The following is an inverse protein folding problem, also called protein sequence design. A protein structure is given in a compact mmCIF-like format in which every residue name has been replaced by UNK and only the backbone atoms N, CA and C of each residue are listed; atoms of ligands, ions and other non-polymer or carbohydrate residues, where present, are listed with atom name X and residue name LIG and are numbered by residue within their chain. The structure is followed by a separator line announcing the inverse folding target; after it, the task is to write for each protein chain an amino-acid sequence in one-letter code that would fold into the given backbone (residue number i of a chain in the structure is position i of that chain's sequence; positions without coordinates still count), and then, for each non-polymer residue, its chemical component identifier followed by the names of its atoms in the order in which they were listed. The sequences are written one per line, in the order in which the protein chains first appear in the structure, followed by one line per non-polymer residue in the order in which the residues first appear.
data_IF_539017040426
#
_entry.id   IF_539017040426
#
_cell.length_a   1.000
_cell.length_b   1.000
_cell.length_c   1.000
_cell.angle_alpha   90.00
_cell.angle_beta   90.00
_cell.angle_gamma   90.00
#
_symmetry.space_group_name_H-M   'P 1'
#
loop_
_entity.id
_entity.type
_entity.pdbx_description
1 polymer ?
#
# COMPACT_ATOMS: atom_id res chain seq x y z
N UNK A 1 12.46 -2.97 -16.32
CA UNK A 1 11.42 -3.45 -15.13
C UNK A 1 12.03 -3.43 -13.15
N UNK A 2 11.33 -3.34 -12.73
CA UNK A 2 11.46 -3.00 -11.47
C UNK A 2 12.21 -4.45 -10.96
N UNK A 3 13.34 -4.95 -11.03
CA UNK A 3 13.80 -6.24 -9.90
C UNK A 3 13.89 -6.65 -8.70
N UNK A 4 12.69 -6.84 -8.19
CA UNK A 4 13.08 -7.13 -6.60
C UNK A 4 13.35 -7.79 -6.11
N UNK A 5 14.78 -7.51 -5.55
CA UNK A 5 15.70 -8.36 -5.10
C UNK A 5 15.17 -8.73 -3.78
N UNK A 6 14.82 -8.32 -2.67
CA UNK A 6 14.90 -8.44 -1.07
C UNK A 6 13.53 -7.76 -1.10
N UNK A 7 12.71 -8.33 0.00
CA UNK A 7 11.54 -8.09 0.89
C UNK A 7 11.02 -9.16 1.92
N UNK A 8 11.03 -7.96 3.23
CA UNK A 8 11.07 -8.08 4.98
C UNK A 8 10.08 -7.15 5.05
N UNK A 9 9.80 -7.98 6.46
CA UNK A 9 8.64 -7.44 7.71
C UNK A 9 9.64 -6.59 8.42
N UNK A 10 9.47 -5.50 8.13
CA UNK A 10 10.42 -4.68 9.45
C UNK A 10 9.54 -3.39 10.09
N UNK A 11 9.85 -3.23 11.66
CA UNK A 11 9.24 -2.37 12.08
C UNK A 11 9.89 -0.86 11.99
N UNK A 12 9.00 0.34 11.82
CA UNK A 12 9.48 1.74 11.27
C UNK A 12 9.86 2.07 12.78
N UNK A 13 11.13 2.69 12.63
CA UNK A 13 11.79 3.76 13.52
C UNK A 13 11.24 5.14 13.40
N UNK A 14 10.55 5.57 12.65
CA UNK A 14 10.52 6.70 12.37
C UNK A 14 9.04 6.89 11.53
N UNK A 15 8.57 7.58 11.22
CA UNK A 15 6.94 8.05 10.57
C UNK A 15 8.22 8.00 8.96
N UNK A 16 7.73 6.95 7.85
CA UNK A 16 7.54 6.68 6.71
C UNK A 16 6.34 6.81 5.83
N UNK A 17 6.62 7.25 4.48
CA UNK A 17 5.26 7.24 3.60
C UNK A 17 5.48 6.20 2.84
N UNK A 18 4.29 5.22 2.67
CA UNK A 18 3.84 4.21 1.67
C UNK A 18 4.03 4.46 0.26
N UNK A 19 5.03 3.88 -0.11
CA UNK A 19 5.08 3.65 -1.73
C UNK A 19 4.04 3.43 -2.54
N UNK A 20 3.34 3.03 -2.14
CA UNK A 20 1.59 2.24 -3.17
C UNK A 20 1.17 3.40 -2.49
N UNK A 21 0.18 3.91 -1.63
CA UNK A 21 -0.78 5.01 -1.78
C UNK A 21 -0.84 6.07 -1.47
N UNK A 22 0.68 6.42 -0.99
CA UNK A 22 1.47 7.37 -0.73
C UNK A 22 1.11 7.49 1.10
N UNK A 23 0.17 7.22 1.73
CA UNK A 23 -0.32 7.79 2.87
C UNK A 23 1.30 7.15 4.13
N UNK A 24 1.00 8.16 4.83
CA UNK A 24 1.93 8.17 6.25
C UNK A 24 1.73 6.54 7.33
N UNK A 25 3.07 6.13 7.15
CA UNK A 25 2.91 5.27 8.16
C UNK A 25 3.45 5.07 9.44
N UNK A 26 2.66 5.03 10.21
CA UNK A 26 3.14 5.85 11.95
C UNK A 26 4.17 4.98 12.30
N UNK A 27 5.04 5.78 13.33
CA UNK A 27 5.98 5.12 14.02
C UNK A 27 5.86 3.82 14.71
N UNK A 28 6.47 2.54 14.47
CA UNK A 28 6.42 1.73 15.18
C UNK A 28 5.64 0.64 14.67
N UNK A 29 5.25 1.00 13.89
CA UNK A 29 4.18 0.35 12.76
C UNK A 29 4.92 -1.10 12.11
N UNK A 30 4.32 -2.15 11.57
CA UNK A 30 5.27 -3.47 10.48
C UNK A 30 4.87 -2.55 9.41
N UNK A 31 5.68 -3.01 8.67
CA UNK A 31 5.58 -2.32 7.45
C UNK A 31 6.78 -3.27 6.38
N UNK A 32 6.34 -3.87 5.07
CA UNK A 32 7.26 -4.50 4.31
C UNK A 32 8.28 -3.49 3.92
N UNK A 33 9.75 -3.51 3.84
CA UNK A 33 10.42 -3.14 3.06
C UNK A 33 10.97 -4.17 2.00
N UNK A 34 10.99 -3.14 0.86
CA UNK A 34 11.32 -3.80 -0.64
C UNK A 34 12.72 -3.03 -0.92
N UNK A 35 13.62 -3.83 -1.49
CA UNK A 35 14.98 -3.41 -2.01
C UNK A 35 14.95 -3.97 -3.68
N UNK A 36 14.30 -3.09 -4.70
CA UNK A 36 14.20 -3.64 -6.20
C UNK A 36 15.56 -2.69 -6.74
N UNK A 37 15.92 -2.99 -7.41
CA UNK A 37 17.07 -2.46 -8.49
C UNK A 37 16.21 -2.02 -10.05
N UNK A 38 16.26 -1.30 -10.18
CA UNK A 38 16.19 -0.01 -11.77
C UNK A 38 17.23 0.78 -12.68
N UNK A 39 17.62 -0.07 -13.53
CA UNK A 39 18.72 0.44 -14.49
C UNK A 39 19.73 0.97 -13.93
N UNK A 40 20.13 -0.03 -12.87
CA UNK A 40 21.89 0.22 -12.15
C UNK A 40 21.54 0.83 -11.08
N UNK A 41 20.22 1.52 -10.61
CA UNK A 41 19.92 2.16 -9.07
C UNK A 41 19.24 1.40 -8.19
N UNK A 42 19.41 1.13 -6.76
CA UNK A 42 18.83 0.52 -5.77
C UNK A 42 17.55 1.23 -5.40
N UNK A 43 16.24 0.99 -5.14
CA UNK A 43 15.12 1.58 -5.28
C UNK A 43 14.82 1.17 -3.72
N UNK A 44 15.07 1.35 -2.71
CA UNK A 44 14.17 1.05 -1.00
C UNK A 44 12.75 1.62 -0.89
N UNK A 45 11.67 0.89 -0.50
CA UNK A 45 10.79 1.60 -0.52
C UNK A 45 10.05 0.52 0.60
N UNK A 46 9.20 1.80 1.30
CA UNK A 46 8.13 1.17 2.69
C UNK A 46 7.12 1.11 2.10
N UNK A 47 5.96 -0.22 2.34
CA UNK A 47 5.04 -0.19 1.91
C UNK A 47 4.12 -1.18 3.37
N UNK A 48 2.78 -0.48 3.30
CA UNK A 48 2.06 -0.83 4.10
C UNK A 48 1.44 -2.77 3.92
N UNK A 49 1.45 -3.42 5.36
CA UNK A 49 1.01 -5.12 4.91
C UNK A 49 0.34 -5.04 3.78
N UNK A 50 -0.97 -4.56 4.10
CA UNK A 50 -2.08 -4.79 3.02
C UNK A 50 -2.10 -4.23 1.84
N UNK A 51 -1.00 -3.06 1.89
CA UNK A 51 -0.65 -2.50 -0.03
C UNK A 51 0.20 -3.56 -0.93
N UNK A 52 0.57 -4.10 -0.02
CA UNK A 52 1.55 -5.12 0.01
C UNK A 52 1.17 -7.19 -0.58
N UNK A 53 -0.42 -7.25 0.38
CA UNK A 53 -0.97 -7.88 0.05
C UNK A 53 -1.73 -7.76 -1.00
N UNK A 54 -2.16 -6.57 -0.92
CA UNK A 54 -3.07 -6.60 -2.35
C UNK A 54 -2.53 -6.48 -3.96
N UNK A 55 -1.23 -5.13 -3.95
CA UNK A 55 -0.32 -5.26 -5.03
C UNK A 55 -0.41 -7.10 -5.47
N UNK A 56 0.12 -7.36 -4.69
CA UNK A 56 0.08 -9.47 -4.78
C UNK A 56 -0.90 -10.02 -5.64
N UNK A 57 -2.04 -9.75 -4.97
CA UNK A 57 -3.38 -10.35 -5.65
C UNK A 57 -3.43 -9.88 -6.70
N UNK A 58 -3.20 -8.44 -6.85
CA UNK A 58 -4.30 -7.80 -8.42
C UNK A 58 -2.82 -7.83 -9.08
N UNK A 59 -1.56 -8.83 -8.65
CA UNK A 59 -0.13 -8.69 -9.58
C UNK A 59 0.27 -7.43 -10.28
N UNK A 60 -0.13 -6.26 -9.25
CA UNK A 60 0.48 -4.95 -10.02
C UNK A 60 1.78 -4.77 -10.20
N UNK A 61 2.33 -4.26 -11.17
CA UNK A 61 3.39 -3.54 -10.96
C UNK A 61 4.28 -2.66 -10.08
N UNK A 62 5.36 -2.84 -9.26
CA UNK A 62 5.63 -1.99 -8.44
C UNK A 62 5.67 -0.85 -8.30
N UNK A 63 4.76 0.36 -8.87
CA UNK A 63 4.86 1.53 -8.97
C UNK A 63 4.67 2.51 -7.89
N UNK A 64 5.07 4.00 -8.16
CA UNK A 64 4.88 4.87 -6.67
C UNK A 64 3.39 5.17 -6.83
N UNK A 65 2.46 5.32 -5.92
CA UNK A 65 0.92 5.47 -5.94
C UNK A 65 0.19 4.65 -7.05
N UNK A 66 0.32 3.53 -7.02
CA UNK A 66 -0.35 2.58 -7.72
C UNK A 66 -1.29 1.86 -6.88
N UNK A 67 -1.58 2.64 -5.74
CA UNK A 67 -2.90 1.96 -4.79
C UNK A 67 -3.87 2.96 -4.52
N UNK A 68 -2.98 4.93 -4.60
CA UNK A 68 -3.56 6.05 -4.25
C UNK A 68 -5.46 5.92 -4.98
N UNK A 69 -5.01 5.32 -6.59
CA UNK A 69 -6.40 5.17 -6.76
C UNK A 69 -7.68 4.57 -6.29
N UNK A 70 -6.81 3.45 -5.56
CA UNK A 70 -8.16 2.42 -5.38
C UNK A 70 -8.75 2.42 -4.34
N UNK A 71 -8.28 3.43 -3.21
CA UNK A 71 -9.06 4.36 -2.12
C UNK A 71 -9.81 5.34 -2.57
N UNK A 72 -10.18 5.52 -3.82
CA UNK A 72 -11.36 6.53 -4.05
C UNK A 72 -12.52 5.77 -4.45
N UNK A 73 -12.85 5.12 -3.92
CA UNK A 73 -14.07 4.53 -4.21
C UNK A 73 -14.99 5.19 -2.84
N UNK A 74 -15.47 6.00 -2.62
CA UNK A 74 -16.35 6.33 -1.45
C UNK A 74 -17.34 5.10 -1.35
N UNK A 75 -16.70 4.42 -0.26
CA UNK A 75 -17.90 3.31 0.43
C UNK A 75 -19.20 4.67 0.78
N UNK A 76 -20.17 4.57 -0.12
CA UNK A 76 -21.19 4.86 0.05
C UNK A 76 -22.17 3.66 0.65
N UNK A 77 -22.37 4.35 2.39
CA UNK A 77 -22.76 3.05 3.09
C UNK A 77 -23.54 3.28 2.79
N UNK A 78 -24.39 1.50 3.17
CA UNK A 78 -25.63 1.21 2.30
C UNK A 78 -26.79 1.86 3.41
N UNK A 79 -27.04 2.85 3.14
CA UNK A 79 -27.93 3.81 4.14
C UNK A 79 -29.22 2.60 3.88
N UNK A 80 -29.18 2.26 5.51
CA UNK A 80 -30.26 1.63 6.10
C UNK A 80 -31.08 2.16 6.18
N UNK A 81 -32.71 2.70 5.57
CA UNK A 81 -33.55 2.92 6.67
C UNK A 81 -34.53 2.10 5.93
N UNK A 82 -34.59 0.92 7.01
CA UNK A 82 -35.65 0.60 7.15
C UNK A 82 -37.13 1.64 7.65
N UNK A 83 -38.52 1.46 7.77
CA UNK A 83 -39.50 1.78 8.25
C UNK A 83 -40.29 2.75 7.12
N UNK A 84 -41.77 1.51 6.47
CA UNK A 84 -42.98 1.77 6.61
C UNK A 84 -43.45 3.24 6.02
N UNK A 85 -44.85 3.02 6.09
CA UNK A 85 -45.86 1.91 5.42
C UNK A 85 -46.46 2.55 4.30
N UNK A 86 -47.91 2.64 3.17
CA UNK A 86 -48.78 2.88 2.96
C UNK A 86 -49.45 1.56 2.06
#
# INVERSE_FOLDING_TARGET
MLEIRHKRIVKTRKEQTCYACEDSIEKGSHVIYVTAKQDDKHHNVHLHLECNKEMSKRKIAMTKGCLHNVKQMPTVAPMLDSDLPF
#
